data_IF_287148925740
#
_entry.id   IF_287148925740
#
_cell.length_a   1.000
_cell.length_b   1.000
_cell.length_c   1.000
_cell.angle_alpha   90.00
_cell.angle_beta   90.00
_cell.angle_gamma   90.00
#
_symmetry.space_group_name_H-M   'P 1'
#
loop_
_entity.id
_entity.type
_entity.pdbx_description
1 polymer ?
#
# COMPACT_ATOMS: atom_id res chain seq x y z
N UNK A 1 -20.17 4.38 3.49
CA UNK A 1 -18.83 4.04 3.29
C UNK A 1 -18.02 4.85 1.86
N UNK A 2 -17.15 5.48 2.17
CA UNK A 2 -16.35 5.82 0.84
C UNK A 2 -14.66 5.68 1.23
N UNK A 3 -13.81 5.37 -0.45
CA UNK A 3 -12.45 5.56 -0.27
C UNK A 3 -12.13 7.31 -0.53
N UNK A 4 -11.23 7.39 0.07
CA UNK A 4 -10.31 8.75 -0.39
C UNK A 4 -9.86 8.68 -1.96
N UNK A 5 -9.85 9.85 -2.60
CA UNK A 5 -9.23 9.96 -3.93
C UNK A 5 -7.86 10.27 -3.17
N UNK A 6 -6.76 10.41 -4.26
CA UNK A 6 -5.36 10.43 -4.14
C UNK A 6 -4.92 12.14 -3.48
N UNK A 7 -5.94 12.55 -3.71
CA UNK A 7 -5.23 14.11 -4.19
C UNK A 7 -6.56 15.07 -2.84
N UNK A 8 -7.14 14.26 -1.95
CA UNK A 8 -7.38 14.37 -0.97
C UNK A 8 -6.58 14.75 0.56
N UNK A 9 -6.86 15.55 1.34
CA UNK A 9 -5.65 15.54 2.21
C UNK A 9 -5.35 14.70 3.45
N UNK A 10 -4.49 14.55 2.97
CA UNK A 10 -3.61 12.97 4.02
C UNK A 10 -2.92 13.47 5.32
N UNK A 11 -2.55 12.29 6.35
CA UNK A 11 -2.25 12.65 7.58
C UNK A 11 -1.01 12.61 7.56
N UNK A 12 -0.43 11.93 6.49
CA UNK A 12 1.12 11.21 6.75
C UNK A 12 1.66 10.30 5.50
N UNK A 13 2.29 10.46 4.61
CA UNK A 13 3.37 9.60 3.81
C UNK A 13 3.61 8.45 4.88
N UNK A 14 3.09 7.27 4.36
CA UNK A 14 4.01 5.53 4.86
C UNK A 14 5.08 5.64 3.70
N UNK A 15 6.21 5.20 4.01
CA UNK A 15 7.34 4.82 3.66
C UNK A 15 8.00 3.28 4.11
N UNK A 16 7.82 2.71 3.53
CA UNK A 16 9.02 1.14 3.99
C UNK A 16 10.22 1.07 3.22
N UNK A 17 11.18 1.24 4.19
CA UNK A 17 12.73 1.59 3.57
C UNK A 17 13.47 0.83 3.65
N UNK A 18 14.19 0.83 2.19
CA UNK A 18 15.28 -0.40 1.90
C UNK A 18 16.40 -0.75 2.79
N UNK A 19 16.62 -1.95 3.06
CA UNK A 19 17.37 -2.67 4.11
C UNK A 19 17.60 -4.18 2.98
N UNK A 20 18.76 -4.35 3.58
CA UNK A 20 19.52 -5.42 3.00
C UNK A 20 18.79 -7.06 2.63
N UNK A 21 18.04 -7.05 3.21
CA UNK A 21 16.93 -8.02 3.03
C UNK A 21 15.61 -7.49 2.22
N UNK A 22 15.69 -7.04 1.81
CA UNK A 22 15.05 -6.21 0.64
C UNK A 22 15.42 -6.84 -1.14
N UNK A 23 14.42 -6.61 -2.02
CA UNK A 23 15.22 -6.84 -3.68
C UNK A 23 16.38 -5.65 -3.64
N UNK A 24 16.36 -4.68 -3.22
CA UNK A 24 17.59 -3.35 -3.39
C UNK A 24 18.84 -3.75 -3.01
N UNK A 25 19.14 -5.02 -1.56
CA UNK A 25 20.24 -5.26 -1.37
C UNK A 25 21.54 -4.88 -2.58
N UNK A 26 21.58 -5.45 -3.50
CA UNK A 26 22.78 -5.02 -4.65
C UNK A 26 23.48 -3.42 -4.99
N UNK A 27 21.99 -3.11 -4.76
CA UNK A 27 22.09 -1.72 -5.07
C UNK A 27 21.66 -0.75 -3.51
N UNK A 28 22.26 -1.18 -2.17
CA UNK A 28 21.54 -0.72 -1.13
C UNK A 28 21.87 0.92 -1.38
N UNK A 29 23.57 1.18 -1.57
CA UNK A 29 24.04 2.57 -1.52
C UNK A 29 23.26 3.65 -2.19
N UNK A 30 22.70 3.60 -3.65
CA UNK A 30 21.85 4.20 -4.38
C UNK A 30 20.50 4.53 -3.61
N UNK A 31 19.83 3.44 -3.67
CA UNK A 31 18.59 3.31 -3.60
C UNK A 31 18.25 4.08 -1.77
N UNK A 32 19.27 4.04 -1.15
CA UNK A 32 19.07 4.95 0.05
C UNK A 32 19.50 6.47 0.45
N UNK A 33 19.84 6.60 -1.23
CA UNK A 33 20.00 8.24 -1.07
C UNK A 33 18.69 9.01 -1.70
N UNK A 34 18.47 8.17 -2.86
CA UNK A 34 17.36 8.41 -3.79
C UNK A 34 15.89 8.55 -2.42
N UNK A 35 15.91 7.09 -1.30
CA UNK A 35 14.54 7.59 -0.59
C UNK A 35 14.45 8.90 0.27
N UNK A 36 16.52 9.10 1.04
CA UNK A 36 16.46 10.05 1.52
C UNK A 36 15.96 11.38 0.61
N UNK A 37 16.47 11.33 -0.63
CA UNK A 37 16.27 13.09 -1.24
C UNK A 37 14.95 13.06 -1.38
N UNK A 38 13.32 11.76 -1.74
CA UNK A 38 12.47 11.47 -1.54
C UNK A 38 11.69 11.85 -0.49
N UNK A 39 12.26 11.62 0.91
CA UNK A 39 11.64 11.78 2.22
C UNK A 39 11.82 12.89 2.80
N UNK A 40 13.04 13.56 2.22
CA UNK A 40 13.57 14.96 2.75
C UNK A 40 12.54 16.07 2.05
N UNK A 41 11.99 15.44 0.47
CA UNK A 41 11.05 16.38 0.07
C UNK A 41 9.77 16.49 0.26
N UNK A 42 9.64 15.11 0.96
CA UNK A 42 7.95 15.24 1.23
C UNK A 42 7.67 15.31 2.71
N UNK A 43 8.67 15.56 3.48
CA UNK A 43 8.89 16.15 4.40
C UNK A 43 8.31 17.63 4.59
N UNK A 44 8.71 17.78 3.43
CA UNK A 44 8.61 19.71 3.62
C UNK A 44 7.27 20.16 3.50
N UNK A 45 6.44 18.81 3.18
CA UNK A 45 4.50 19.05 2.73
C UNK A 45 3.81 18.51 3.90
N UNK A 46 4.06 16.91 4.63
CA UNK A 46 3.51 16.46 4.91
C UNK A 46 4.51 15.53 6.39
N UNK A 47 4.29 15.06 7.37
CA UNK A 47 4.68 14.19 8.08
C UNK A 47 5.06 12.95 7.00
N UNK A 48 6.09 12.46 7.91
CA UNK A 48 6.81 10.85 6.96
C UNK A 48 6.41 10.17 8.14
N UNK A 49 5.88 8.69 7.98
CA UNK A 49 6.21 8.10 9.22
C UNK A 49 7.02 7.07 8.04
N UNK A 50 8.34 6.40 8.12
CA UNK A 50 9.63 5.95 7.92
C UNK A 50 9.77 4.45 8.41
N UNK A 51 9.07 3.44 7.88
CA UNK A 51 8.80 2.16 8.47
C UNK A 51 10.51 1.33 7.89
N UNK A 52 10.87 0.67 9.23
CA UNK A 52 12.01 -0.85 8.85
C UNK A 52 12.30 -1.34 10.18
N UNK A 53 13.00 -2.81 9.83
CA UNK A 53 12.99 -3.42 10.72
C UNK A 53 14.26 -2.75 12.07
N UNK A 54 14.91 -2.27 11.49
CA UNK A 54 16.13 -1.67 12.76
C UNK A 54 16.27 0.00 12.66
N UNK A 55 16.78 -0.08 13.60
CA UNK A 55 16.76 1.88 13.82
C UNK A 55 17.81 2.49 13.28
N UNK A 56 18.95 1.14 12.93
CA UNK A 56 20.09 1.52 12.18
C UNK A 56 19.93 1.94 10.62
N UNK A 57 19.10 0.93 10.05
CA UNK A 57 18.32 1.54 9.14
C UNK A 57 17.50 2.71 7.92
N UNK A 58 16.62 3.20 9.22
CA UNK A 58 16.43 4.55 9.73
C UNK A 58 17.21 5.70 9.90
N UNK A 59 18.11 5.37 10.74
CA UNK A 59 19.09 6.48 10.88
C UNK A 59 20.10 6.55 9.60
N UNK A 60 20.39 5.58 8.20
CA UNK A 60 21.14 5.67 7.80
C UNK A 60 20.56 6.76 6.43
N UNK A 61 18.98 6.87 6.24
CA UNK A 61 18.36 7.08 4.99
C UNK A 61 18.10 8.69 5.73
N UNK A 62 16.79 8.61 7.00
CA UNK A 62 16.21 9.80 7.92
C UNK A 62 16.37 10.77 8.91
N UNK A 63 18.27 9.87 9.13
CA UNK A 63 18.79 10.56 10.39
C UNK A 63 18.96 12.08 9.94
N UNK A 64 18.40 12.72 11.09
CA UNK A 64 18.46 14.47 11.07
C UNK A 64 17.42 15.03 10.10
N UNK A 65 16.55 14.34 9.57
CA UNK A 65 15.27 15.00 8.75
C UNK A 65 14.58 15.46 9.64
N UNK A 66 14.29 16.39 9.80
CA UNK A 66 12.33 16.99 10.28
C UNK A 66 11.36 16.62 10.10
N UNK A 67 10.68 16.50 10.45
CA UNK A 67 8.87 15.66 10.13
C UNK A 67 8.99 14.40 9.65
N UNK A 68 9.49 13.60 10.07
CA UNK A 68 10.45 12.40 9.95
C UNK A 68 10.02 11.20 11.35
N UNK A 69 8.88 10.31 10.99
CA UNK A 69 9.13 10.03 12.40
C UNK A 69 9.36 7.94 12.19
N UNK A 70 9.69 7.50 13.00
CA UNK A 70 10.19 6.15 12.68
C UNK A 70 9.02 5.15 13.60
N UNK A 71 8.81 3.84 12.66
CA UNK A 71 8.11 2.77 13.13
C UNK A 71 9.56 1.85 12.93
N UNK A 72 9.47 0.95 14.18
CA UNK A 72 10.09 -0.20 13.99
C UNK A 72 9.58 -1.11 13.85
N UNK A 73 9.06 -1.87 12.01
CA UNK A 73 8.22 -3.10 11.47
C UNK A 73 9.52 -3.79 10.83
N UNK A 74 9.06 -4.76 10.94
CA UNK A 74 9.69 -6.21 9.86
C UNK A 74 9.24 -6.12 8.81
N UNK A 75 9.80 -5.72 7.14
CA UNK A 75 9.18 -5.77 5.98
C UNK A 75 10.00 -6.95 5.31
N UNK A 76 9.09 -7.50 4.29
CA UNK A 76 9.80 -8.32 3.24
C UNK A 76 10.60 -7.41 2.01
N UNK A 77 9.88 -6.18 1.85
CA UNK A 77 10.47 -5.42 0.46
C UNK A 77 9.50 -4.14 1.02
N UNK A 78 9.75 -3.07 -0.28
CA UNK A 78 9.70 -1.58 0.36
C UNK A 78 7.86 -0.82 -0.71
N UNK A 79 7.68 -2.06 -1.10
CA UNK A 79 6.23 -1.67 -1.73
C UNK A 79 4.96 -1.45 -1.16
N UNK A 80 5.06 -0.67 -0.31
CA UNK A 80 3.78 -0.03 0.97
C UNK A 80 2.35 0.49 0.56
N UNK A 81 2.86 1.03 -0.94
CA UNK A 81 1.37 1.42 -1.58
C UNK A 81 0.61 -0.12 -2.08
N UNK A 82 1.52 -1.39 -2.05
CA UNK A 82 0.43 -2.88 -2.41
C UNK A 82 0.24 -3.24 -1.03
N UNK A 83 0.61 -3.41 0.07
CA UNK A 83 0.65 -3.99 1.41
C UNK A 83 -0.32 -2.97 2.54
N UNK A 84 0.00 -1.58 1.92
CA UNK A 84 -0.57 -0.63 3.34
C UNK A 84 -2.07 -0.96 3.21
N UNK A 85 -2.75 -0.53 4.51
CA UNK A 85 -4.25 -0.62 4.60
C UNK A 85 -4.75 0.51 3.40
N UNK A 86 -6.43 0.38 2.83
CA UNK A 86 -6.56 1.34 2.27
C UNK A 86 -7.90 2.30 3.25
N UNK A 87 -7.22 3.00 3.47
CA UNK A 87 -8.22 4.06 4.67
C UNK A 87 -9.52 4.55 3.71
N UNK A 88 -10.95 4.21 4.53
CA UNK A 88 -12.01 4.20 4.31
C UNK A 88 -12.49 5.30 5.42
N UNK A 89 -13.46 6.27 4.89
CA UNK A 89 -14.67 7.19 5.85
C UNK A 89 -16.08 6.34 6.32
N UNK A 90 -16.51 6.01 6.90
CA UNK A 90 -17.92 5.83 7.28
C UNK A 90 -18.30 6.83 8.14
N UNK A 91 -19.00 7.00 8.29
CA UNK A 91 -19.87 8.63 9.74
C UNK A 91 -19.27 9.00 9.95
N UNK A 92 -17.96 9.90 9.57
CA UNK A 92 -17.37 10.89 10.01
C UNK A 92 -15.96 9.79 11.14
N UNK A 93 -15.97 8.78 10.75
CA UNK A 93 -14.56 7.60 11.00
C UNK A 93 -14.08 7.25 9.95
N UNK A 94 -12.51 7.56 10.29
CA UNK A 94 -11.38 6.99 9.22
C UNK A 94 -10.97 5.58 9.92
N UNK A 95 -11.38 4.26 9.10
CA UNK A 95 -10.69 3.00 9.31
C UNK A 95 -10.09 2.57 8.29
N UNK A 96 -8.71 1.69 8.46
CA UNK A 96 -8.13 1.31 7.90
C UNK A 96 -8.64 -0.56 6.96
N UNK A 97 -8.62 -0.42 5.78
CA UNK A 97 -9.31 -1.78 5.16
C UNK A 97 -7.54 -2.87 5.34
N UNK A 98 -7.30 -3.81 5.92
CA UNK A 98 -6.56 -4.43 5.83
C UNK A 98 -6.84 -5.70 4.91
N UNK A 99 -6.14 -5.88 3.44
CA UNK A 99 -6.70 -6.57 3.16
C UNK A 99 -5.01 -7.83 2.74
N UNK A 100 -5.23 -8.79 2.57
CA UNK A 100 -4.65 -9.70 2.07
C UNK A 100 -3.43 -9.45 1.14
N UNK A 101 -2.12 -9.36 1.72
CA UNK A 101 -1.25 -8.90 0.52
C UNK A 101 -0.56 -10.82 0.13
N UNK A 102 -0.35 -11.06 -0.76
CA UNK A 102 0.67 -12.24 -1.00
C UNK A 102 1.54 -12.27 -2.26
N UNK A 103 2.10 -11.19 -2.27
CA UNK A 103 3.23 -10.49 -3.23
C UNK A 103 2.97 -11.06 -5.01
N UNK A 104 2.07 -9.91 -5.15
CA UNK A 104 1.58 -10.16 -6.39
C UNK A 104 1.36 -11.12 -7.19
N UNK A 105 0.40 -12.60 -6.45
CA UNK A 105 0.21 -13.59 -6.53
C UNK A 105 1.65 -14.95 -6.40
N UNK A 106 2.14 -14.40 -5.51
CA UNK A 106 2.90 -15.78 -4.74
C UNK A 106 4.54 -15.47 -5.34
N UNK A 107 4.67 -14.52 -5.92
CA UNK A 107 5.95 -14.34 -6.83
C UNK A 107 7.18 -14.48 -6.02
N UNK A 108 6.89 -13.12 -4.40
CA UNK A 108 7.98 -13.58 -3.83
C UNK A 108 7.67 -13.65 -2.02
N UNK A 109 8.31 -13.50 -0.87
CA UNK A 109 7.92 -13.69 0.46
C UNK A 109 7.20 -12.09 0.60
N UNK A 110 6.28 -12.60 1.22
CA UNK A 110 5.27 -11.57 1.87
C UNK A 110 4.60 -11.52 3.43
N UNK A 111 5.28 -12.25 4.22
CA UNK A 111 4.63 -12.53 5.45
C UNK A 111 4.51 -11.31 6.31
N UNK A 112 5.88 -10.99 6.49
CA UNK A 112 5.83 -9.19 7.31
C UNK A 112 4.97 -8.31 6.40
N UNK A 113 5.29 -8.00 5.09
CA UNK A 113 4.40 -7.22 4.95
C UNK A 113 2.74 -7.36 4.85
N UNK A 114 2.28 -8.21 4.39
CA UNK A 114 0.79 -9.04 5.05
C UNK A 114 0.84 -8.54 6.21
N UNK A 115 1.72 -8.88 7.56
CA UNK A 115 1.38 -8.41 8.70
C UNK A 115 1.72 -6.78 8.81
N UNK A 116 2.30 -6.23 8.34
CA UNK A 116 2.82 -4.70 8.63
C UNK A 116 1.50 -3.88 9.30
N UNK A 117 0.27 -4.03 8.47
CA UNK A 117 -0.96 -3.19 9.42
C UNK A 117 -1.07 -3.36 10.19
N UNK A 118 -1.52 -4.42 10.68
CA UNK A 118 -1.87 -4.80 12.28
C UNK A 118 -0.84 -4.64 13.30
N UNK A 119 0.17 -4.31 13.19
CA UNK A 119 1.21 -4.01 13.98
C UNK A 119 1.47 -2.25 13.90
N UNK A 120 1.21 -1.43 12.49
CA UNK A 120 1.48 -0.24 12.50
C UNK A 120 -0.08 0.24 12.95
N UNK A 121 -1.02 -0.17 12.88
CA UNK A 121 -2.37 0.45 13.11
C UNK A 121 -2.41 0.81 15.06
N UNK A 122 -2.30 -0.76 15.60
CA UNK A 122 -2.39 -0.98 16.32
C UNK A 122 -1.46 -0.24 17.67
N UNK A 123 -0.02 0.48 16.90
CA UNK A 123 0.95 0.74 17.85
C UNK A 123 0.20 2.58 17.73
N UNK A 124 -0.64 2.85 16.57
CA UNK A 124 -1.11 3.83 16.97
C UNK A 124 -2.72 4.09 17.19
N UNK A 125 -3.19 3.27 18.04
CA UNK A 125 -4.53 3.18 18.63
C UNK A 125 -5.66 3.39 17.08
N UNK A 126 -5.12 2.55 16.06
CA UNK A 126 -6.04 3.20 14.81
C UNK A 126 -6.93 1.78 14.27
N UNK A 127 -8.43 2.14 13.94
CA UNK A 127 -9.27 1.18 14.04
C UNK A 127 -8.60 0.62 12.85
N UNK A 128 -8.55 -0.59 12.68
CA UNK A 128 -8.32 -1.38 11.52
C UNK A 128 -9.32 -2.60 11.16
N UNK A 129 -10.01 -2.94 10.20
CA UNK A 129 -10.51 -4.29 9.65
C UNK A 129 -10.08 -4.93 8.46
N UNK A 130 -10.31 -6.27 9.15
CA UNK A 130 -9.22 -7.44 7.79
C UNK A 130 -10.47 -7.73 6.97
N UNK A 131 -10.15 -7.51 5.81
CA UNK A 131 -10.79 -7.99 5.15
C UNK A 131 -10.47 -9.37 3.92
N UNK A 132 -11.18 -10.14 4.33
CA UNK A 132 -10.42 -11.84 3.33
C UNK A 132 -10.80 -11.81 1.99
N UNK A 133 -9.78 -10.84 1.18
CA UNK A 133 -10.07 -10.16 -0.09
C UNK A 133 -8.23 -10.11 -0.32
N UNK A 134 -7.62 -10.80 -1.80
CA UNK A 134 -6.20 -10.32 -1.85
C UNK A 134 -6.29 -9.14 -2.96
N UNK A 135 -5.80 -8.28 -2.52
CA UNK A 135 -5.88 -6.97 -3.19
C UNK A 135 -4.75 -5.84 -3.30
N UNK A 136 -4.22 -5.80 -3.85
CA UNK A 136 -2.73 -4.80 -3.86
C UNK A 136 -3.57 -3.33 -4.24
N UNK A 137 -2.83 -2.23 -3.11
CA UNK A 137 -3.31 -0.76 -3.02
C UNK A 137 -3.09 -0.33 -4.48
N UNK A 138 -2.19 -0.61 -5.38
CA UNK A 138 -1.89 -0.17 -6.59
C UNK A 138 -2.39 -0.79 -7.70
N UNK A 139 -3.02 -1.68 -7.29
CA UNK A 139 -4.31 -2.06 -8.21
C UNK A 139 -5.82 -1.39 -8.71
N UNK A 140 -5.97 -0.44 -7.43
CA UNK A 140 -7.25 0.01 -7.13
C UNK A 140 -6.93 1.70 -7.57
N UNK A 141 -7.38 2.86 -8.20
CA UNK A 141 -7.40 4.06 -7.94
C UNK A 141 -9.23 4.49 -7.39
N UNK A 142 -9.33 5.44 -6.83
CA UNK A 142 -10.71 5.90 -6.41
C UNK A 142 -10.64 7.58 -6.67
N UNK A 143 -11.78 8.08 -6.79
CA UNK A 143 -11.92 9.76 -7.29
C UNK A 143 -12.95 9.99 -5.88
N UNK A 144 -12.62 9.63 -4.87
CA UNK A 144 -13.67 10.18 -3.47
C UNK A 144 -14.56 10.10 -3.86
N UNK A 145 -15.41 9.90 -4.58
CA UNK A 145 -17.00 9.97 -5.08
C UNK A 145 -18.19 8.50 -5.53
N UNK A 146 -16.90 7.90 -5.58
CA UNK A 146 -17.74 6.87 -5.32
C UNK A 146 -17.67 5.88 -6.82
N UNK A 147 -16.60 6.55 -7.26
CA UNK A 147 -15.92 5.17 -8.53
C UNK A 147 -14.75 4.53 -8.48
N UNK A 148 -14.54 3.97 -8.81
CA UNK A 148 -13.23 2.81 -9.07
C UNK A 148 -12.78 2.35 -9.97
N UNK A 149 -11.35 2.56 -10.45
CA UNK A 149 -10.90 2.25 -11.64
C UNK A 149 -9.96 0.90 -11.16
N UNK A 150 -9.78 0.13 -11.88
CA UNK A 150 -8.97 -1.27 -11.80
C UNK A 150 -8.66 -2.14 -13.15
N UNK A 151 -8.12 -3.20 -13.43
CA UNK A 151 -7.45 -4.06 -14.36
C UNK A 151 -8.15 -5.27 -14.01
N UNK A 152 -9.11 -5.81 -15.09
CA UNK A 152 -9.65 -7.05 -15.17
C UNK A 152 -7.85 -8.10 -15.07
N UNK A 153 -6.84 -7.76 -15.48
CA UNK A 153 -5.76 -8.42 -15.72
C UNK A 153 -5.21 -9.28 -14.71
N UNK A 154 -5.32 -8.02 -13.52
CA UNK A 154 -4.82 -8.14 -12.23
C UNK A 154 -5.83 -8.97 -11.69
N UNK A 155 -7.23 -7.71 -10.80
CA UNK A 155 -7.91 -8.23 -9.39
C UNK A 155 -8.68 -9.70 -10.54
N UNK A 156 -9.01 -10.08 -11.67
CA UNK A 156 -9.08 -11.55 -12.19
C UNK A 156 -8.25 -12.80 -12.34
N UNK A 157 -6.98 -12.17 -12.18
CA UNK A 157 -5.75 -13.50 -11.99
C UNK A 157 -6.40 -14.43 -10.90
N UNK A 158 -6.26 -15.47 -11.41
CA UNK A 158 -6.42 -16.54 -10.78
C UNK A 158 -5.37 -16.98 -9.42
N UNK A 159 -4.35 -16.41 -9.38
CA UNK A 159 -3.22 -15.96 -8.47
C UNK A 159 -3.60 -14.99 -7.34
N UNK A 160 -5.01 -14.62 -7.53
CA UNK A 160 -5.39 -13.27 -6.80
C UNK A 160 -6.76 -14.35 -5.92
N UNK A 161 -7.46 -13.87 -6.46
CA UNK A 161 -9.00 -14.46 -5.49
C UNK A 161 -10.01 -15.47 -7.16
N UNK A 162 -10.23 -16.70 -6.88
CA UNK A 162 -11.02 -17.31 -7.15
C UNK A 162 -12.25 -16.86 -7.16
N UNK A 163 -12.64 -15.59 -7.32
CA UNK A 163 -14.23 -14.85 -7.66
C UNK A 163 -14.17 -14.47 -9.59
N UNK A 164 -15.32 -14.87 -9.53
CA UNK A 164 -15.89 -14.44 -10.71
C UNK A 164 -15.93 -12.73 -10.84
N UNK A 165 -15.93 -12.49 -11.86
CA UNK A 165 -15.93 -10.24 -12.02
C UNK A 165 -17.20 -10.27 -11.26
N UNK A 166 -18.14 -10.98 -11.75
CA UNK A 166 -19.62 -10.38 -11.12
C UNK A 166 -19.64 -10.31 -9.40
N UNK A 167 -18.96 -11.72 -8.86
CA UNK A 167 -18.43 -11.41 -7.12
C UNK A 167 -18.21 -10.85 -6.72
N UNK A 168 -16.86 -10.91 -7.76
CA UNK A 168 -16.13 -9.50 -7.25
C UNK A 168 -16.07 -7.92 -7.34
N UNK A 169 -16.91 -7.85 -8.44
CA UNK A 169 -17.66 -6.20 -8.35
C UNK A 169 -18.68 -6.21 -7.39
N UNK A 170 -19.39 -7.15 -6.94
CA UNK A 170 -20.35 -7.23 -5.83
C UNK A 170 -19.55 -6.81 -4.82
N UNK A 171 -18.58 -7.41 -4.49
CA UNK A 171 -18.15 -7.44 -2.54
C UNK A 171 -16.67 -5.85 -2.57
N UNK A 172 -16.62 -5.90 -4.03
CA UNK A 172 -15.68 -4.23 -4.07
C UNK A 172 -16.82 -2.98 -3.79
N UNK A 173 -17.89 -3.25 -4.53
CA UNK A 173 -19.03 -1.89 -4.28
C UNK A 173 -19.68 -2.21 -2.65
N UNK A 174 -19.55 -3.47 -2.11
CA UNK A 174 -19.85 -3.13 -0.86
C UNK A 174 -19.09 -2.67 0.13
N UNK A 175 -17.57 -3.25 0.07
CA UNK A 175 -16.45 -3.19 0.63
C UNK A 175 -16.02 -1.20 0.87
N UNK A 176 -15.84 -0.76 -0.16
CA UNK A 176 -15.70 0.41 -0.41
C UNK A 176 -17.01 1.59 -0.58
N UNK A 177 -18.07 0.99 -1.18
CA UNK A 177 -19.40 1.86 -0.82
C UNK A 177 -19.42 2.78 -2.48
N UNK A 178 -18.92 1.78 -3.18
CA UNK A 178 -19.08 2.18 -4.37
C UNK A 178 -20.48 2.46 -5.38
N UNK A 179 -20.54 3.42 -6.27
CA UNK A 179 -21.68 3.20 -7.17
C UNK A 179 -20.65 2.93 -8.71
N UNK A 180 -19.89 2.86 -9.07
CA UNK A 180 -19.12 2.61 -9.93
C UNK A 180 -17.60 1.51 -10.29
N UNK A 181 -17.82 1.39 -10.89
CA UNK A 181 -16.02 0.22 -10.81
C UNK A 181 -16.10 0.36 -12.78
N UNK A 182 -14.85 1.01 -13.05
CA UNK A 182 -14.18 1.15 -14.29
C UNK A 182 -13.15 0.02 -14.26
N UNK A 183 -13.79 -0.37 -15.68
CA UNK A 183 -12.91 -2.35 -15.56
C UNK A 183 -12.01 -1.81 -16.88
N UNK A 184 -10.64 -1.49 -16.68
CA UNK A 184 -9.69 -1.93 -17.88
C UNK A 184 -9.63 -3.75 -17.95
N UNK A 185 -9.41 -3.73 -19.47
CA UNK A 185 -8.62 -5.37 -19.76
C UNK A 185 -7.23 -5.42 -18.91
N UNK A 186 -6.28 -4.58 -19.33
CA UNK A 186 -5.06 -4.43 -19.16
C UNK A 186 -4.09 -3.15 -19.59
N UNK A 187 -3.02 -3.01 -18.31
CA UNK A 187 -1.92 -1.61 -18.83
C UNK A 187 -0.55 -3.10 -19.03
N UNK A 188 0.26 -2.23 -19.95
CA UNK A 188 1.63 -2.80 -20.13
C UNK A 188 2.39 -1.49 -20.01
N UNK A 189 3.38 -2.19 -18.68
CA UNK A 189 4.81 -1.43 -18.92
C UNK A 189 5.84 -2.55 -18.93
N UNK A 190 7.31 -2.16 -19.54
CA UNK A 190 8.27 -3.11 -20.03
C UNK A 190 9.23 -3.68 -17.99
N UNK A 191 8.78 -4.91 -17.95
CA UNK A 191 9.11 -5.57 -16.31
C UNK A 191 8.53 -4.87 -15.84
N UNK A 192 7.15 -4.60 -15.67
CA UNK A 192 6.01 -5.16 -14.86
C UNK A 192 5.75 -6.45 -14.01
N UNK A 193 5.82 -6.49 -12.86
CA UNK A 193 5.34 -7.87 -12.42
C UNK A 193 4.24 -8.17 -11.47
N UNK A 194 3.31 -7.45 -11.38
CA UNK A 194 2.23 -6.91 -10.73
C UNK A 194 0.60 -7.33 -11.00
N UNK A 195 0.97 -7.64 -13.06
CA UNK A 195 -0.17 -8.44 -14.14
C UNK A 195 -1.36 -7.12 -13.70
N UNK A 196 -0.62 -5.80 -14.21
CA UNK A 196 -1.02 -5.13 -14.62
C UNK A 196 -1.99 -4.20 -13.81
N UNK A 197 -1.67 -3.30 -12.79
CA UNK A 197 -2.08 -1.84 -11.73
C UNK A 197 -2.10 -1.21 -12.74
N UNK A 198 -3.36 -0.39 -12.16
CA UNK A 198 -3.64 0.86 -12.90
C UNK A 198 -2.50 2.01 -12.82
#
# INVERSE_FOLDING_TARGET
MRAFAEWEEQEALLASLPHAGTDWAPYLGEIRAAYRDFIAAAARFEPVVAIAPRREDFEQICGGLANVSFAQIDTDDTWIRDYGAIDVEEGGKITGLNFRFNAWGGKFASAKDDALNSKLYAANARPLRDVDLILEGGSVDFDGAGTMLTTSACLLNENRNSLSKAELDARLREIFGLRNIIWLERGFIKGDDTDSHV
#
